data_IF_084200881115
#
_entry.id   IF_084200881115
#
_cell.length_a   1.000
_cell.length_b   1.000
_cell.length_c   1.000
_cell.angle_alpha   90.00
_cell.angle_beta   90.00
_cell.angle_gamma   90.00
#
_symmetry.space_group_name_H-M   'P 1'
#
loop_
_entity.id
_entity.type
_entity.pdbx_description
1 polymer ?
#
# COMPACT_ATOMS: atom_id res chain seq x y z
N UNK A 1 -16.27 11.78 -6.95
CA UNK A 1 -15.56 9.97 -8.19
C UNK A 1 -15.18 10.46 -9.62
N UNK A 2 -15.46 11.64 -9.80
CA UNK A 2 -15.50 11.87 -11.49
C UNK A 2 -14.25 11.81 -12.21
N UNK A 3 -12.80 11.72 -11.38
CA UNK A 3 -11.99 11.35 -11.74
C UNK A 3 -12.01 9.42 -12.13
N UNK A 4 -12.25 8.62 -11.48
CA UNK A 4 -12.47 7.30 -11.82
C UNK A 4 -13.45 7.14 -12.90
N UNK A 5 -14.70 8.03 -12.41
CA UNK A 5 -15.87 7.60 -13.51
C UNK A 5 -15.25 8.04 -15.33
N UNK A 6 -14.14 9.01 -15.11
CA UNK A 6 -13.97 9.29 -16.22
C UNK A 6 -12.52 8.29 -16.89
N UNK A 7 -12.33 7.04 -16.75
CA UNK A 7 -11.88 6.00 -17.10
C UNK A 7 -12.15 4.44 -17.02
N UNK A 8 -13.15 4.88 -16.19
CA UNK A 8 -14.00 2.88 -15.74
C UNK A 8 -15.50 3.10 -15.80
N UNK A 9 -16.09 2.26 -16.50
CA UNK A 9 -16.91 2.18 -16.65
C UNK A 9 -17.86 1.46 -15.82
N UNK A 10 -17.54 0.53 -15.18
CA UNK A 10 -17.88 -0.47 -14.09
C UNK A 10 -18.50 0.45 -12.93
N UNK A 11 -19.42 -0.17 -12.39
CA UNK A 11 -20.41 0.79 -10.99
C UNK A 11 -19.34 0.73 -9.74
N UNK A 12 -18.74 -1.03 -9.98
CA UNK A 12 -18.10 -1.29 -8.31
C UNK A 12 -17.01 -0.87 -8.31
N UNK A 13 -16.03 -0.68 -9.18
CA UNK A 13 -14.69 -0.06 -9.66
C UNK A 13 -15.08 2.11 -8.81
N UNK A 14 -14.54 2.23 -7.11
CA UNK A 14 -14.59 3.30 -6.76
C UNK A 14 -12.76 3.53 -6.57
N UNK A 15 -13.07 5.17 -5.88
CA UNK A 15 -11.62 5.27 -4.84
C UNK A 15 -11.47 4.41 -3.95
N UNK A 16 -12.40 3.89 -2.72
CA UNK A 16 -11.40 2.74 -2.54
C UNK A 16 -11.05 1.40 -2.77
N UNK A 17 -11.42 1.02 -4.08
CA UNK A 17 -10.78 -0.30 -4.47
C UNK A 17 -8.82 0.16 -4.86
N UNK A 18 -8.78 1.65 -5.36
CA UNK A 18 -7.65 1.82 -5.62
C UNK A 18 -6.49 0.92 -4.05
N UNK A 19 -7.24 1.44 -2.86
CA UNK A 19 -6.61 0.92 -1.93
C UNK A 19 -6.38 -0.91 -1.43
N UNK A 20 -7.48 -1.15 -1.90
CA UNK A 20 -7.59 -2.30 -1.96
C UNK A 20 -6.77 -3.20 -2.71
N UNK A 21 -6.22 -2.75 -4.31
CA UNK A 21 -5.49 -2.97 -5.12
C UNK A 21 -4.00 -2.78 -4.60
N UNK A 22 -3.79 -1.80 -3.95
CA UNK A 22 -2.39 -1.61 -3.78
C UNK A 22 -1.97 -2.47 -2.49
N UNK A 23 -3.04 -2.89 -1.61
CA UNK A 23 -2.45 -3.77 -0.62
C UNK A 23 -2.83 -5.10 -1.17
N UNK A 24 -3.40 -6.11 -2.06
CA UNK A 24 -3.30 -6.80 -3.03
C UNK A 24 -2.08 -7.28 -3.56
N UNK A 25 -1.39 -5.88 -4.31
CA UNK A 25 -0.26 -5.99 -4.86
C UNK A 25 0.75 -6.24 -4.01
N UNK A 26 0.92 -5.40 -2.96
CA UNK A 26 1.67 -5.59 -1.33
C UNK A 26 2.00 -7.06 -0.95
N UNK A 27 0.74 -7.79 -1.45
CA UNK A 27 0.69 -9.28 -0.61
C UNK A 27 1.46 -10.25 -1.52
N UNK A 28 0.93 -9.41 -3.20
CA UNK A 28 1.59 -10.38 -3.74
C UNK A 28 3.34 -9.76 -4.14
N UNK A 29 3.89 -9.23 -3.75
CA UNK A 29 5.26 -8.65 -3.51
C UNK A 29 5.61 -9.89 -2.47
N UNK A 30 5.16 -9.78 -1.50
CA UNK A 30 5.30 -10.70 -0.92
C UNK A 30 6.01 -9.62 0.52
N UNK A 31 5.44 -8.55 0.75
CA UNK A 31 5.95 -7.16 1.16
C UNK A 31 5.37 -7.55 3.13
N UNK A 32 5.64 -7.83 3.96
CA UNK A 32 5.61 -7.50 5.20
C UNK A 32 4.20 -6.80 5.72
N UNK A 33 3.31 -7.40 6.73
CA UNK A 33 2.18 -6.44 6.84
C UNK A 33 2.76 -5.52 7.93
N UNK A 34 3.46 -5.35 8.58
CA UNK A 34 3.81 -4.33 9.04
C UNK A 34 3.76 -3.56 8.16
N UNK A 35 4.60 -3.82 6.70
CA UNK A 35 5.10 -2.66 6.06
C UNK A 35 4.10 -2.08 4.84
N UNK A 36 2.87 -3.07 5.00
CA UNK A 36 1.66 -2.83 4.06
C UNK A 36 0.75 -1.69 4.97
N UNK A 37 0.90 -1.83 6.40
CA UNK A 37 -0.14 -1.09 7.35
C UNK A 37 0.59 0.66 7.06
N UNK A 38 2.18 0.51 7.53
CA UNK A 38 2.65 1.81 7.17
C UNK A 38 2.25 2.52 5.87
N UNK A 39 2.38 1.55 4.96
CA UNK A 39 1.97 2.37 3.30
C UNK A 39 0.84 2.59 3.68
N UNK A 40 -0.66 2.00 4.02
CA UNK A 40 -1.33 1.70 3.65
C UNK A 40 -1.98 2.75 4.89
N UNK A 41 -1.39 3.58 5.60
CA UNK A 41 -1.92 4.50 7.39
C UNK A 41 -2.43 3.38 7.80
N UNK A 42 -2.61 2.09 7.86
CA UNK A 42 -3.29 1.55 9.21
C UNK A 42 -2.85 1.22 10.13
N UNK A 43 -3.29 1.27 11.19
CA UNK A 43 -2.46 1.04 12.66
C UNK A 43 -2.73 -0.31 13.41
N UNK A 44 -1.01 -0.55 12.99
CA UNK A 44 -0.94 -2.15 13.93
C UNK A 44 -0.97 -1.70 15.53
N UNK A 45 -1.35 -2.87 15.94
CA UNK A 45 -1.31 -3.25 17.42
C UNK A 45 -0.18 -3.07 17.83
N UNK A 46 1.00 -3.25 17.35
CA UNK A 46 2.30 -3.32 17.57
C UNK A 46 3.21 -2.57 18.35
N UNK A 47 3.72 -2.37 19.48
CA UNK A 47 4.91 -1.42 19.72
C UNK A 47 6.05 -1.66 19.27
N UNK A 48 6.26 -2.56 17.99
CA UNK A 48 7.18 -2.68 17.27
C UNK A 48 7.70 -1.78 16.04
N UNK A 49 6.52 -1.42 15.80
CA UNK A 49 6.17 -0.30 14.68
C UNK A 49 6.25 0.95 14.73
N UNK A 50 6.43 1.61 15.90
CA UNK A 50 6.92 2.56 16.28
C UNK A 50 8.38 2.90 16.68
N UNK A 51 9.21 1.90 16.05
CA UNK A 51 10.70 1.90 16.62
C UNK A 51 10.76 2.10 15.22
N UNK A 52 12.34 3.01 15.30
CA UNK A 52 13.31 2.88 13.77
C UNK A 52 13.26 4.42 13.80
N UNK A 53 14.17 4.92 12.52
CA UNK A 53 14.22 6.52 12.38
C UNK A 53 12.90 6.79 11.07
N UNK A 54 12.60 8.11 11.19
CA UNK A 54 12.06 8.55 9.81
C UNK A 54 12.75 8.09 8.47
N UNK A 55 14.12 8.59 8.01
CA UNK A 55 14.79 7.76 7.14
C UNK A 55 14.68 6.17 7.11
N UNK A 56 15.12 5.77 7.57
CA UNK A 56 14.92 3.95 7.95
C UNK A 56 13.10 3.67 7.13
N UNK A 57 12.37 3.94 8.27
CA UNK A 57 10.60 3.90 7.63
C UNK A 57 10.48 4.61 6.27
N UNK A 58 10.81 5.21 5.41
CA UNK A 58 10.73 6.08 4.12
C UNK A 58 11.59 4.88 3.50
N UNK A 59 12.74 4.24 3.63
CA UNK A 59 13.34 3.56 2.47
C UNK A 59 12.85 2.04 2.64
N UNK A 60 12.54 1.31 3.92
CA UNK A 60 11.64 0.55 3.66
C UNK A 60 10.30 0.38 3.03
N UNK A 61 9.24 1.72 3.09
CA UNK A 61 8.09 1.99 1.94
C UNK A 61 8.94 1.99 0.64
N UNK A 62 10.04 2.72 0.68
CA UNK A 62 10.52 3.17 -0.63
C UNK A 62 10.58 1.63 -1.37
N UNK A 63 11.34 0.78 -0.68
CA UNK A 63 11.80 -0.96 -1.36
C UNK A 63 10.74 -1.67 -1.58
N UNK A 64 9.40 -1.34 -0.48
CA UNK A 64 8.84 -2.38 -0.85
C UNK A 64 7.32 -1.63 -2.23
N UNK A 65 7.51 -0.55 -2.47
CA UNK A 65 7.05 -0.05 -3.37
C UNK A 65 7.50 -0.31 -5.06
N UNK A 66 9.04 -0.04 -5.07
CA UNK A 66 10.16 -0.79 -5.95
C UNK A 66 9.75 -2.39 -6.09
N UNK A 67 9.43 -2.81 -4.79
CA UNK A 67 9.16 -4.74 -5.33
C UNK A 67 8.17 -5.09 -5.72
N UNK A 68 6.63 -3.85 -5.52
CA UNK A 68 5.98 -3.90 -6.45
C UNK A 68 5.61 -3.64 -7.95
N UNK A 69 6.50 -2.79 -8.29
CA UNK A 69 6.40 -2.41 -9.31
C UNK A 69 7.28 -3.23 -10.35
N UNK A 70 8.03 -4.22 -9.96
CA UNK A 70 8.74 -5.07 -10.84
C UNK A 70 7.70 -6.53 -10.92
N UNK A 71 6.82 -6.43 -10.48
CA UNK A 71 5.69 -7.45 -10.84
C UNK A 71 5.09 -7.05 -12.17
N UNK A 72 5.41 -5.85 -12.99
CA UNK A 72 5.15 -5.46 -14.03
C UNK A 72 5.60 -6.18 -15.22
#
# INVERSE_FOLDING_TARGET
MKHVRAVVKDPKAVVHSLRHNMKDRLRVAGVSKPTQDMILGHSSGGVGEDYGSDEARLRVAMDAMLAVERLK
#
